data_IF_539992596684
#
_entry.id   IF_539992596684
#
_cell.length_a   1.000
_cell.length_b   1.000
_cell.length_c   1.000
_cell.angle_alpha   90.00
_cell.angle_beta   90.00
_cell.angle_gamma   90.00
#
_symmetry.space_group_name_H-M   'P 1'
#
loop_
_entity.id
_entity.type
_entity.pdbx_description
1 polymer ?
#
# COMPACT_ATOMS: atom_id res chain seq x y z
N UNK A 1 -48.75 25.11 7.03
CA UNK A 1 -47.54 24.04 6.13
C UNK A 1 -46.13 24.85 6.61
N UNK A 2 -45.37 24.76 7.65
CA UNK A 2 -44.11 25.28 8.18
C UNK A 2 -42.80 25.01 7.22
N UNK A 3 -42.47 26.09 6.88
CA UNK A 3 -40.88 26.20 5.90
C UNK A 3 -39.74 25.56 6.98
N UNK A 4 -39.46 24.35 7.31
CA UNK A 4 -38.26 24.54 8.03
C UNK A 4 -37.27 24.89 7.09
N UNK A 5 -36.64 26.12 7.38
CA UNK A 5 -34.93 26.57 7.09
C UNK A 5 -33.77 25.68 8.10
N UNK A 6 -33.92 24.97 7.32
CA UNK A 6 -32.59 23.99 7.58
C UNK A 6 -31.70 25.04 7.47
N UNK A 7 -30.73 26.07 8.13
CA UNK A 7 -29.72 26.13 8.46
C UNK A 7 -28.96 25.21 8.72
N UNK A 8 -28.30 24.41 7.34
CA UNK A 8 -26.65 23.94 7.50
C UNK A 8 -25.84 24.73 8.55
N UNK A 9 -25.21 24.23 9.44
CA UNK A 9 -24.30 24.83 10.37
C UNK A 9 -22.74 24.81 8.86
N UNK A 10 -22.22 25.54 9.02
CA UNK A 10 -20.86 25.69 8.07
C UNK A 10 -19.38 24.91 8.59
N UNK A 11 -20.25 24.30 9.84
CA UNK A 11 -18.62 23.59 10.48
C UNK A 11 -18.89 22.19 10.45
N UNK A 12 -19.83 21.65 10.18
CA UNK A 12 -20.64 20.15 9.53
C UNK A 12 -20.42 20.11 8.19
N UNK A 13 -20.18 20.75 7.79
CA UNK A 13 -20.09 20.79 5.96
C UNK A 13 -19.02 20.47 5.55
N UNK A 14 -17.88 20.73 6.23
CA UNK A 14 -16.50 20.59 5.94
C UNK A 14 -15.66 19.66 6.42
N UNK A 15 -16.15 18.99 7.99
CA UNK A 15 -15.58 17.50 8.46
C UNK A 15 -16.12 16.81 7.41
N UNK A 16 -17.58 16.74 7.10
CA UNK A 16 -18.16 15.54 6.35
C UNK A 16 -17.06 15.31 5.25
N UNK A 17 -16.78 15.79 4.44
CA UNK A 17 -15.96 15.87 3.08
C UNK A 17 -14.83 15.25 3.50
N UNK A 18 -14.21 16.00 4.34
CA UNK A 18 -12.35 15.67 4.38
C UNK A 18 -12.58 14.44 4.78
N UNK A 19 -13.59 13.72 5.50
CA UNK A 19 -13.42 12.44 6.12
C UNK A 19 -14.15 11.56 4.73
N UNK A 20 -15.16 11.76 3.89
CA UNK A 20 -15.54 11.33 2.51
C UNK A 20 -13.85 11.42 1.73
N UNK A 21 -13.07 12.11 1.67
CA UNK A 21 -12.08 12.25 0.64
C UNK A 21 -10.57 11.25 1.41
N UNK A 22 -10.54 11.62 2.82
CA UNK A 22 -9.62 10.24 3.46
C UNK A 22 -10.21 8.55 3.11
N UNK A 23 -11.39 8.34 3.31
CA UNK A 23 -12.01 7.42 3.36
C UNK A 23 -11.96 6.96 2.02
N UNK A 24 -12.14 8.08 0.43
CA UNK A 24 -11.90 7.40 -0.81
C UNK A 24 -10.21 6.56 -1.12
N UNK A 25 -9.50 7.79 -0.37
CA UNK A 25 -7.96 7.45 -0.82
C UNK A 25 -7.67 6.60 -0.17
N UNK A 26 -8.26 5.95 1.08
CA UNK A 26 -7.65 4.23 2.05
C UNK A 26 -8.10 3.51 1.22
N UNK A 27 -9.31 3.45 0.20
CA UNK A 27 -10.14 2.54 -0.17
C UNK A 27 -9.56 2.29 -1.41
N UNK A 28 -9.05 2.88 -2.23
CA UNK A 28 -7.80 3.25 -3.47
C UNK A 28 -6.58 2.87 -3.36
N UNK A 29 -5.88 3.06 -1.98
CA UNK A 29 -5.11 2.93 -1.67
C UNK A 29 -4.75 1.07 -1.27
N UNK A 30 -5.40 0.47 -0.45
CA UNK A 30 -5.84 -0.47 -0.60
C UNK A 30 -6.43 -2.01 -1.57
N UNK A 31 -6.53 -1.31 -2.59
CA UNK A 31 -6.97 -1.63 -3.64
C UNK A 31 -5.40 -1.79 -4.20
N UNK A 32 -4.82 -0.76 -5.07
CA UNK A 32 -3.96 -0.84 -5.06
C UNK A 32 -2.69 -1.83 -4.89
N UNK A 33 -2.51 -1.47 -3.12
CA UNK A 33 -1.87 -3.17 -2.74
C UNK A 33 -2.14 -3.89 -2.78
N UNK A 34 -3.52 -4.56 -2.82
CA UNK A 34 -3.98 -5.69 -3.28
C UNK A 34 -3.04 -6.10 -4.75
N UNK A 35 -3.28 -5.47 -5.91
CA UNK A 35 -2.82 -4.96 -6.98
C UNK A 35 -1.55 -6.20 -6.82
N UNK A 36 -0.89 -4.87 -6.55
CA UNK A 36 0.61 -5.03 -6.16
C UNK A 36 1.09 -6.25 -5.70
N UNK A 37 0.54 -6.62 -4.59
CA UNK A 37 0.86 -7.50 -3.64
C UNK A 37 0.69 -9.40 -4.72
N UNK A 38 -0.80 -8.97 -5.26
CA UNK A 38 -1.42 -10.43 -6.26
C UNK A 38 -0.32 -10.53 -7.36
N UNK A 39 0.52 -8.84 -8.41
CA UNK A 39 0.92 -9.58 -9.02
C UNK A 39 2.53 -9.88 -8.93
N UNK A 40 2.82 -8.84 -7.67
CA UNK A 40 4.03 -9.23 -7.01
C UNK A 40 4.64 -11.36 -6.65
N UNK A 41 3.73 -12.00 -6.13
CA UNK A 41 3.48 -13.13 -5.81
C UNK A 41 3.37 -14.07 -7.29
N UNK A 42 2.35 -13.22 -8.21
CA UNK A 42 1.68 -14.05 -9.28
C UNK A 42 2.93 -14.20 -10.58
N UNK A 43 4.02 -13.13 -10.54
CA UNK A 43 5.03 -13.23 -11.52
C UNK A 43 6.21 -14.51 -11.53
N UNK A 44 6.93 -14.59 -9.79
CA UNK A 44 7.38 -15.59 -9.77
C UNK A 44 6.54 -16.95 -9.96
N UNK A 45 5.37 -17.02 -9.28
CA UNK A 45 4.92 -18.36 -9.51
C UNK A 45 4.59 -18.65 -10.71
N UNK A 46 4.65 -17.77 -12.00
CA UNK A 46 4.49 -17.83 -13.68
C UNK A 46 5.53 -18.30 -13.92
N UNK A 47 7.48 -17.95 -13.07
CA UNK A 47 8.23 -18.92 -13.30
C UNK A 47 8.12 -20.34 -13.50
N UNK A 48 7.40 -20.47 -11.87
CA UNK A 48 7.88 -22.30 -11.51
C UNK A 48 6.82 -23.21 -12.33
N UNK A 49 5.80 -22.16 -13.07
CA UNK A 49 4.70 -23.42 -14.03
C UNK A 49 5.50 -23.14 -15.23
N UNK A 50 6.05 -22.11 -15.84
CA UNK A 50 5.64 -22.37 -17.05
C UNK A 50 7.59 -22.49 -17.31
N UNK A 51 7.93 -23.55 -17.80
CA UNK A 51 9.51 -23.63 -17.68
C UNK A 51 9.96 -22.82 -19.15
N UNK A 52 9.15 -22.97 -20.11
CA UNK A 52 10.20 -22.40 -21.44
C UNK A 52 10.06 -21.10 -21.20
N UNK A 53 9.55 -20.23 -19.93
CA UNK A 53 9.84 -18.56 -19.80
C UNK A 53 11.18 -19.01 -18.59
N UNK A 54 10.62 -19.80 -17.98
CA UNK A 54 12.00 -19.43 -17.08
C UNK A 54 13.59 -20.06 -17.32
N UNK A 55 13.27 -21.15 -18.52
CA UNK A 55 14.78 -21.79 -19.41
C UNK A 55 15.53 -20.43 -20.05
N UNK A 56 14.15 -19.65 -20.93
CA UNK A 56 14.88 -18.48 -21.33
C UNK A 56 15.43 -17.41 -20.36
N UNK A 57 14.65 -16.99 -19.04
CA UNK A 57 15.24 -15.94 -17.91
C UNK A 57 16.66 -16.79 -17.69
N UNK A 58 16.96 -18.10 -17.60
CA UNK A 58 17.63 -18.43 -16.91
C UNK A 58 19.06 -18.32 -17.85
N UNK A 59 18.98 -18.97 -19.72
CA UNK A 59 19.64 -18.46 -20.43
C UNK A 59 20.22 -17.02 -20.37
N UNK A 60 19.33 -15.90 -20.26
CA UNK A 60 19.93 -14.63 -20.39
C UNK A 60 20.58 -14.55 -19.15
N UNK A 61 20.80 -15.22 -17.99
CA UNK A 61 20.98 -15.28 -16.95
C UNK A 61 20.27 -13.69 -15.69
N UNK A 62 19.14 -13.72 -16.06
CA UNK A 62 18.26 -12.73 -15.46
C UNK A 62 17.42 -13.17 -14.49
N UNK A 63 16.98 -14.58 -14.48
CA UNK A 63 15.87 -15.11 -13.87
C UNK A 63 15.76 -14.69 -12.14
N UNK A 64 16.76 -14.77 -11.75
CA UNK A 64 16.99 -14.33 -9.97
C UNK A 64 16.93 -13.07 -9.93
N UNK A 65 17.30 -12.24 -10.68
CA UNK A 65 17.20 -10.51 -10.84
C UNK A 65 15.58 -10.16 -10.54
N UNK A 66 15.34 -10.82 -12.28
CA UNK A 66 13.27 -10.46 -12.47
C UNK A 66 12.33 -11.43 -10.79
N UNK A 67 12.59 -12.36 -10.70
CA UNK A 67 12.29 -12.67 -9.51
C UNK A 67 12.31 -11.98 -8.04
N UNK A 68 13.40 -11.51 -7.82
CA UNK A 68 13.61 -10.41 -6.32
C UNK A 68 12.65 -9.09 -6.99
N UNK A 69 12.95 -8.87 -7.82
CA UNK A 69 12.49 -7.23 -8.35
C UNK A 69 10.66 -7.83 -7.75
N UNK A 70 10.20 -8.69 -8.37
CA UNK A 70 8.40 -8.59 -7.92
C UNK A 70 8.76 -9.12 -6.43
N UNK A 71 9.16 -9.96 -5.75
CA UNK A 71 9.21 -10.37 -4.45
C UNK A 71 9.30 -9.17 -3.64
N UNK A 72 10.93 -8.20 -3.88
CA UNK A 72 10.88 -6.74 -3.03
C UNK A 72 10.11 -6.34 -3.39
N UNK A 73 9.13 -6.03 -4.56
CA UNK A 73 7.82 -4.67 -4.64
C UNK A 73 7.09 -5.14 -3.97
N UNK A 74 6.44 -6.55 -3.73
CA UNK A 74 5.86 -7.34 -2.91
C UNK A 74 5.91 -7.28 -1.20
N UNK A 75 7.05 -7.36 -0.79
CA UNK A 75 7.24 -7.27 0.17
C UNK A 75 7.18 -5.74 0.99
N UNK A 76 7.39 -4.85 0.30
CA UNK A 76 7.32 -3.56 0.29
C UNK A 76 6.12 -3.37 0.81
N UNK A 77 5.06 -3.48 -0.14
CA UNK A 77 3.51 -3.59 0.52
C UNK A 77 3.25 -3.84 1.54
N UNK A 78 3.69 -5.35 1.68
CA UNK A 78 3.20 -6.14 2.87
C UNK A 78 3.69 -5.48 4.05
N UNK A 79 5.23 -4.59 4.31
CA UNK A 79 5.46 -4.27 5.12
C UNK A 79 4.99 -2.65 4.80
N UNK A 80 4.22 -2.17 4.30
CA UNK A 80 3.32 -0.37 4.14
C UNK A 80 2.15 -1.03 4.91
N UNK A 81 1.33 -1.99 4.38
CA UNK A 81 0.21 -2.80 4.98
C UNK A 81 0.61 -2.94 6.82
N UNK A 82 1.85 -3.53 7.24
CA UNK A 82 1.68 -3.58 8.93
C UNK A 82 1.97 -2.74 9.65
N UNK A 83 2.66 -2.12 8.84
CA UNK A 83 2.59 -0.52 9.26
C UNK A 83 1.65 0.21 9.68
N UNK A 84 0.71 0.25 8.65
CA UNK A 84 -0.56 1.02 8.31
C UNK A 84 -1.49 0.52 9.74
N UNK A 85 -1.63 -0.80 9.85
CA UNK A 85 -2.35 -1.73 10.87
C UNK A 85 -1.75 -1.20 12.33
N UNK A 86 -0.51 -1.46 12.36
CA UNK A 86 0.51 -1.13 13.93
C UNK A 86 0.00 0.31 14.57
N UNK A 87 -0.35 1.09 13.17
CA UNK A 87 -0.28 2.45 13.82
C UNK A 87 -1.79 2.93 13.94
N UNK A 88 -2.88 2.36 13.24
CA UNK A 88 -4.34 2.30 13.37
C UNK A 88 -4.83 1.73 14.64
N UNK A 89 -3.87 0.61 15.03
CA UNK A 89 -3.91 -0.20 16.29
C UNK A 89 -3.69 0.45 17.42
N UNK A 90 -2.72 1.59 17.43
CA UNK A 90 -2.45 2.30 18.97
C UNK A 90 -2.63 3.42 18.96
N UNK A 91 -3.68 3.67 17.51
CA UNK A 91 -4.96 5.29 18.20
C UNK A 91 -5.79 4.31 18.41
N UNK A 92 -6.68 3.53 17.99
CA UNK A 92 -7.20 2.98 18.20
C UNK A 92 -7.49 2.03 19.90
N UNK A 93 -6.58 1.83 20.39
CA UNK A 93 -5.80 1.27 21.27
C UNK A 93 -5.87 2.83 22.42
N UNK A 94 -5.71 4.16 22.32
CA UNK A 94 -5.51 4.99 22.65
C UNK A 94 -7.46 5.77 23.15
N UNK A 95 -8.35 5.35 22.77
CA UNK A 95 -9.23 5.27 22.71
C UNK A 95 -9.95 4.89 23.49
N UNK A 96 -9.63 3.89 24.02
CA UNK A 96 -9.95 2.34 25.25
C UNK A 96 -9.32 2.54 26.43
N UNK A 97 -8.30 3.74 26.53
CA UNK A 97 -7.48 3.90 27.85
C UNK A 97 -6.79 5.01 27.46
N UNK A 98 -7.44 5.93 28.07
CA UNK A 98 -6.74 7.50 27.67
C UNK A 98 -5.09 7.79 28.52
N UNK A 99 -5.26 6.92 29.70
CA UNK A 99 -3.46 6.68 29.97
C UNK A 99 -2.52 6.71 29.09
N UNK A 100 -2.65 5.61 27.48
CA UNK A 100 -2.00 5.33 26.97
C UNK A 100 -1.45 6.21 26.18
N UNK A 101 -2.05 7.27 25.73
CA UNK A 101 -2.07 8.23 25.09
C UNK A 101 -0.51 9.44 25.93
N UNK A 102 -0.05 8.96 26.77
CA UNK A 102 1.15 9.56 27.37
C UNK A 102 2.46 8.68 26.52
N UNK A 103 2.25 7.74 26.44
CA UNK A 103 3.15 6.47 26.16
C UNK A 103 4.09 7.31 24.84
N UNK A 104 5.51 6.33 25.08
CA UNK A 104 6.22 6.73 23.63
C UNK A 104 5.40 5.56 22.27
N UNK A 105 5.00 4.64 22.57
CA UNK A 105 4.68 3.79 21.49
C UNK A 105 3.24 4.81 20.55
N UNK A 106 2.44 4.97 21.52
CA UNK A 106 1.21 5.95 20.93
C UNK A 106 1.97 6.99 20.22
N UNK A 107 3.20 8.01 20.77
CA UNK A 107 3.94 8.98 19.80
C UNK A 107 4.05 8.36 18.54
N UNK A 108 4.85 7.28 18.50
CA UNK A 108 5.60 6.72 17.56
C UNK A 108 4.42 6.65 16.42
N UNK A 109 3.22 6.09 16.60
CA UNK A 109 2.27 5.33 16.03
C UNK A 109 1.51 6.97 15.46
N UNK A 110 1.05 7.71 16.20
CA UNK A 110 0.93 9.13 15.54
C UNK A 110 1.25 9.79 14.76
N UNK A 111 2.68 10.04 14.96
CA UNK A 111 4.03 10.60 14.11
C UNK A 111 4.53 9.64 12.87
N UNK A 112 4.07 7.99 12.90
CA UNK A 112 3.85 6.73 11.50
C UNK A 112 2.96 7.32 10.54
N UNK A 113 1.24 7.83 11.32
CA UNK A 113 0.10 8.21 10.76
C UNK A 113 0.62 9.61 9.92
N UNK A 114 1.17 10.58 10.68
CA UNK A 114 1.06 11.90 9.63
C UNK A 114 2.05 11.73 8.46
N UNK A 115 2.84 10.45 8.61
CA UNK A 115 3.76 9.85 7.24
C UNK A 115 3.63 9.55 6.64
N UNK A 116 2.55 10.32 5.61
CA UNK A 116 1.50 9.54 4.49
C UNK A 116 2.46 9.02 3.34
N UNK A 117 3.71 10.02 3.33
CA UNK A 117 4.81 10.17 2.15
C UNK A 117 5.53 8.87 2.34
N UNK A 118 5.42 7.81 3.25
CA UNK A 118 6.31 6.40 3.39
C UNK A 118 5.36 5.61 2.45
N UNK A 119 3.72 5.59 2.44
CA UNK A 119 2.91 4.76 1.79
C UNK A 119 3.38 5.10 0.45
N UNK A 120 3.18 6.42 -0.07
CA UNK A 120 4.12 6.93 -1.53
C UNK A 120 4.91 6.33 -1.90
N UNK A 121 5.84 6.23 -1.17
CA UNK A 121 7.41 5.87 -1.65
C UNK A 121 7.38 4.19 -1.80
N UNK A 122 6.75 3.66 -1.11
CA UNK A 122 6.87 2.46 -0.90
C UNK A 122 5.84 1.91 -2.47
N UNK A 123 5.22 2.26 -2.84
CA UNK A 123 4.11 2.88 -4.30
C UNK A 123 5.38 3.02 -5.02
N UNK A 124 5.72 3.94 -5.08
CA UNK A 124 6.97 4.05 -6.56
C UNK A 124 7.78 2.78 -6.31
N UNK A 125 8.82 2.57 -4.93
CA UNK A 125 9.32 1.37 -5.55
C UNK A 125 9.06 0.34 -5.88
N UNK A 126 7.40 0.07 -5.46
CA UNK A 126 6.98 -0.81 -6.03
C UNK A 126 6.82 -0.71 -7.63
N UNK A 127 6.50 0.20 -8.20
CA UNK A 127 6.04 0.42 -9.38
C UNK A 127 7.33 0.11 -10.11
N UNK A 128 8.74 0.56 -9.56
CA UNK A 128 9.81 0.72 -10.32
C UNK A 128 10.36 -0.66 -10.48
N UNK A 129 10.26 -1.68 -9.21
CA UNK A 129 10.87 -2.84 -9.44
C UNK A 129 9.98 -3.83 -10.45
N UNK A 130 8.49 -3.51 -10.43
CA UNK A 130 8.04 -3.95 -11.45
C UNK A 130 8.00 -3.81 -12.81
N UNK A 131 8.00 -2.48 -12.68
CA UNK A 131 8.62 -1.98 -14.07
C UNK A 131 9.72 -2.61 -15.01
N UNK A 132 10.64 -2.40 -14.00
CA UNK A 132 12.02 -2.58 -14.20
C UNK A 132 12.00 -4.41 -14.72
N UNK A 133 10.97 -5.22 -13.53
CA UNK A 133 11.33 -6.63 -14.01
C UNK A 133 10.26 -6.96 -15.32
N UNK A 134 9.51 -6.35 -15.84
CA UNK A 134 8.71 -6.36 -16.83
C UNK A 134 9.64 -6.20 -17.88
N UNK A 135 10.16 -4.66 -18.24
CA UNK A 135 11.58 -4.97 -19.17
C UNK A 135 12.14 -5.42 -19.65
N UNK A 136 12.96 -6.25 -18.37
CA UNK A 136 13.65 -7.15 -18.14
C UNK A 136 13.14 -8.50 -19.11
N UNK A 137 11.83 -8.76 -18.57
CA UNK A 137 11.47 -10.04 -19.06
C UNK A 137 10.81 -9.37 -20.81
N UNK A 138 10.46 -8.14 -21.24
CA UNK A 138 10.30 -7.93 -22.56
C UNK A 138 11.89 -8.18 -23.28
N UNK A 139 12.69 -7.55 -23.16
CA UNK A 139 13.81 -7.56 -23.32
C UNK A 139 14.85 -9.48 -23.82
N UNK A 140 13.96 -10.39 -23.04
CA UNK A 140 14.15 -11.76 -23.04
C UNK A 140 13.37 -12.27 -24.13
N UNK A 141 11.94 -12.07 -24.23
CA UNK A 141 10.76 -12.29 -25.17
C UNK A 141 10.77 -11.64 -26.50
N UNK A 142 11.00 -10.58 -26.78
CA UNK A 142 11.01 -9.49 -27.30
C UNK A 142 12.32 -9.63 -28.31
#
# INVERSE_FOLDING_TARGET
MSKKHLTVKPDDAVESDGADFFKTYFEYNRTLRAWFVAFGIGGPALFLVNEHVSARLVAAGRLYLVAALFVIGAAAQVIGALMNKISNWYVYYSCLDDEFTSTRKYRLAEWLIDQFWIDILLDVVTILAFGAAIWFMMTVFG
#
